data_IF_150808305958
#
_entry.id   IF_150808305958
#
_cell.length_a   1.000
_cell.length_b   1.000
_cell.length_c   1.000
_cell.angle_alpha   90.00
_cell.angle_beta   90.00
_cell.angle_gamma   90.00
#
_symmetry.space_group_name_H-M   'P 1'
#
loop_
_entity.id
_entity.type
_entity.pdbx_description
1 polymer ?
#
# COMPACT_ATOMS: atom_id res chain seq x y z
N UNK A 1 0.35 -10.96 10.03
CA UNK A 1 -0.90 -10.52 10.17
C UNK A 1 -0.89 -10.51 8.70
N UNK A 2 -2.05 -11.56 8.30
CA UNK A 2 -2.92 -11.79 6.91
C UNK A 2 -3.93 -10.43 6.15
N UNK A 3 -3.81 -9.91 5.31
CA UNK A 3 -5.04 -8.98 4.50
C UNK A 3 -5.08 -9.68 3.35
N UNK A 4 -6.18 -9.09 2.60
CA UNK A 4 -6.69 -9.78 1.69
C UNK A 4 -7.92 -9.03 1.26
N UNK A 5 -8.58 -9.11 -0.04
CA UNK A 5 -9.69 -8.04 -0.45
C UNK A 5 -9.23 -7.75 -2.11
N UNK A 6 -10.22 -7.01 -2.23
CA UNK A 6 -10.57 -6.38 -3.87
C UNK A 6 -11.34 -5.45 -4.24
N UNK A 7 -10.91 -4.70 -4.76
CA UNK A 7 -11.15 -3.20 -5.16
C UNK A 7 -11.64 -3.24 -7.07
N UNK A 8 -13.07 -2.49 -7.14
CA UNK A 8 -13.15 -2.32 -8.36
C UNK A 8 -12.34 -0.93 -8.92
N UNK A 9 -11.62 -1.20 -10.07
CA UNK A 9 -11.55 0.36 -10.34
C UNK A 9 -11.97 0.85 -11.80
N UNK A 10 -12.54 1.13 -12.36
CA UNK A 10 -13.74 1.99 -13.67
C UNK A 10 -12.32 2.44 -15.06
N UNK A 11 -11.12 1.49 -14.73
CA UNK A 11 -10.03 1.76 -15.74
C UNK A 11 -9.77 0.17 -16.49
N UNK A 12 -9.35 0.35 -17.90
CA UNK A 12 -9.04 -0.86 -18.22
C UNK A 12 -7.44 -1.19 -17.54
N UNK A 13 -7.07 -2.70 -17.68
CA UNK A 13 -6.18 -3.48 -16.98
C UNK A 13 -4.68 -2.65 -16.51
N UNK A 14 -4.70 -2.34 -18.34
CA UNK A 14 -3.62 -1.89 -18.67
C UNK A 14 -2.95 -0.88 -17.46
N UNK A 15 -4.45 0.64 -17.78
CA UNK A 15 -4.32 1.46 -17.37
C UNK A 15 -4.61 1.53 -15.80
N UNK A 16 -4.75 0.48 -15.35
CA UNK A 16 -5.25 0.80 -14.03
C UNK A 16 -3.71 -0.53 -13.38
N UNK A 17 -2.80 -0.82 -13.86
CA UNK A 17 -1.77 -1.59 -13.54
C UNK A 17 -0.43 -0.28 -13.94
N UNK A 18 -0.18 0.42 -14.47
CA UNK A 18 0.37 1.39 -14.70
C UNK A 18 -0.19 2.75 -13.35
N UNK A 19 -1.27 2.59 -13.25
CA UNK A 19 -1.54 3.97 -12.79
C UNK A 19 -1.40 3.11 -11.10
N UNK A 20 -1.47 2.16 -10.88
CA UNK A 20 -0.52 1.98 -9.50
C UNK A 20 0.40 1.65 -9.28
N UNK A 21 1.55 1.86 -10.15
CA UNK A 21 2.67 2.05 -10.04
C UNK A 21 3.26 3.78 -10.41
N UNK A 22 2.30 4.51 -10.59
CA UNK A 22 2.93 5.88 -10.74
C UNK A 22 3.49 6.87 -9.70
N UNK A 23 4.63 7.19 -9.33
CA UNK A 23 4.78 8.03 -7.88
C UNK A 23 3.96 9.03 -7.76
N UNK A 24 3.55 9.66 -8.84
CA UNK A 24 2.52 10.73 -8.10
C UNK A 24 1.31 10.63 -7.83
N UNK A 25 0.70 9.77 -8.50
CA UNK A 25 -0.59 8.86 -8.44
C UNK A 25 -0.73 8.18 -6.74
N UNK A 26 0.65 7.73 -6.03
CA UNK A 26 1.02 6.72 -5.34
C UNK A 26 0.90 8.03 -4.19
N UNK A 27 1.91 8.75 -4.47
CA UNK A 27 2.24 9.91 -3.00
C UNK A 27 0.69 10.55 -2.87
N UNK A 28 0.06 11.00 -3.42
CA UNK A 28 -1.26 11.65 -3.38
C UNK A 28 -2.41 10.84 -2.90
N UNK A 29 -2.26 9.81 -3.29
CA UNK A 29 -3.23 8.23 -2.81
C UNK A 29 -3.05 7.57 -1.28
N UNK A 30 -1.52 7.63 -1.04
CA UNK A 30 -1.28 7.22 0.41
C UNK A 30 -1.40 7.60 1.53
N UNK A 31 -2.22 7.78 2.48
CA UNK A 31 -3.01 8.58 3.47
C UNK A 31 -1.53 9.11 4.45
N UNK A 32 -1.28 9.85 4.77
CA UNK A 32 -0.08 10.49 5.89
C UNK A 32 1.10 10.34 4.56
N UNK A 33 1.14 9.94 3.55
CA UNK A 33 2.67 10.05 2.50
C UNK A 33 2.94 11.46 2.79
N UNK A 34 4.00 11.85 3.08
CA UNK A 34 4.42 13.34 3.10
C UNK A 34 5.73 13.57 2.09
N UNK A 35 6.42 12.07 1.09
CA UNK A 35 7.22 12.59 0.15
C UNK A 35 7.49 10.75 -0.39
N UNK A 36 7.67 10.99 -1.42
CA UNK A 36 7.85 9.84 -2.36
C UNK A 36 8.93 9.87 -3.58
N UNK A 37 10.00 9.36 -3.33
CA UNK A 37 11.36 9.30 -3.95
C UNK A 37 11.71 8.53 -4.19
N UNK A 38 11.77 8.61 -5.67
CA UNK A 38 12.56 6.84 -6.66
C UNK A 38 13.99 7.57 -6.59
N UNK A 39 14.75 5.54 -5.77
CA UNK A 39 15.86 5.79 -5.72
C UNK A 39 16.11 4.65 -6.38
N UNK A 40 15.72 4.16 -7.33
CA UNK A 40 16.01 2.81 -8.18
C UNK A 40 15.06 2.52 -9.09
N UNK A 41 15.07 1.86 -9.87
CA UNK A 41 14.19 1.21 -10.68
C UNK A 41 13.15 0.31 -9.99
N UNK A 42 11.88 0.70 -10.06
CA UNK A 42 11.17 0.11 -8.86
C UNK A 42 11.41 0.43 -8.01
N UNK A 43 11.68 1.01 -7.07
CA UNK A 43 12.70 1.10 -5.66
C UNK A 43 12.02 2.91 -4.92
N UNK A 44 11.45 2.88 -4.69
CA UNK A 44 10.96 4.20 -3.61
C UNK A 44 11.35 4.21 -2.50
N UNK A 45 11.93 5.51 -1.70
CA UNK A 45 11.71 6.23 -0.73
C UNK A 45 10.74 6.91 -0.26
N UNK A 46 10.49 6.44 1.33
CA UNK A 46 9.03 7.04 1.04
C UNK A 46 8.99 7.67 2.60
N UNK A 47 8.36 8.96 3.16
CA UNK A 47 7.68 9.42 4.59
C UNK A 47 6.91 9.65 4.81
N UNK A 48 6.05 9.11 5.93
CA UNK A 48 4.78 9.08 6.48
C UNK A 48 4.81 9.29 7.40
N UNK A 49 3.35 9.78 7.77
CA UNK A 49 3.34 10.37 9.49
C UNK A 49 2.09 9.70 9.60
N UNK A 50 2.07 8.90 10.74
CA UNK A 50 0.55 8.32 10.60
C UNK A 50 0.65 8.55 12.14
N UNK A 51 -1.26 8.20 12.25
CA UNK A 51 -1.32 7.81 13.54
C UNK A 51 -2.32 6.94 14.21
N UNK A 52 -1.94 5.86 15.10
CA UNK A 52 -3.20 4.87 15.37
C UNK A 52 -2.99 4.96 17.05
N UNK A 53 -4.63 5.24 17.46
CA UNK A 53 -4.78 4.87 18.28
C UNK A 53 -4.32 6.43 19.00
N UNK A 54 -3.37 6.37 20.53
CA UNK A 54 -2.69 7.34 20.84
C UNK A 54 -1.82 7.46 20.74
N UNK A 55 -1.30 6.50 19.95
CA UNK A 55 0.08 6.72 18.70
C UNK A 55 0.14 7.58 17.51
N UNK A 56 1.06 8.43 17.72
CA UNK A 56 1.55 9.24 16.37
C UNK A 56 2.95 9.28 15.85
N UNK A 57 3.56 9.44 14.63
CA UNK A 57 5.12 9.59 14.63
C UNK A 57 4.87 9.20 13.46
N UNK A 58 6.47 9.72 12.54
CA UNK A 58 7.10 9.86 11.32
C UNK A 58 7.81 8.43 10.89
N UNK A 59 7.34 8.12 9.98
CA UNK A 59 7.72 7.21 9.52
C UNK A 59 8.94 6.87 8.22
N UNK A 60 10.01 6.44 8.26
CA UNK A 60 10.35 6.35 7.28
C UNK A 60 10.46 5.04 6.53
N UNK A 61 10.43 4.78 4.93
CA UNK A 61 9.92 3.36 4.73
C UNK A 61 10.35 3.66 3.30
N UNK A 62 10.21 2.11 2.11
CA UNK A 62 11.21 1.99 1.50
C UNK A 62 9.58 1.23 1.10
N UNK A 63 9.58 1.40 -0.41
CA UNK A 63 8.29 0.51 -1.30
C UNK A 63 9.24 -0.33 -2.48
N UNK A 64 9.34 -1.35 -2.50
CA UNK A 64 9.79 -1.94 -3.27
C UNK A 64 8.41 -2.97 -4.63
N UNK A 65 8.67 -2.70 -6.08
CA UNK A 65 7.85 -3.31 -6.98
C UNK A 65 8.69 -4.46 -7.58
N UNK A 66 7.91 -5.87 -7.44
CA UNK A 66 8.78 -7.15 -7.74
C UNK A 66 7.82 -7.69 -8.65
N UNK A 67 8.60 -8.64 -9.41
CA UNK A 67 7.61 -9.45 -9.92
C UNK A 67 6.69 -9.61 -11.07
N UNK A 68 6.66 -8.63 -11.91
CA UNK A 68 6.35 -7.55 -12.40
C UNK A 68 5.64 -8.58 -13.94
N UNK A 69 4.16 -8.88 -14.14
CA UNK A 69 3.96 -9.71 -15.22
C UNK A 69 3.07 -8.63 -15.97
N UNK A 70 2.92 -7.35 -16.54
CA UNK A 70 2.18 -6.74 -16.88
C UNK A 70 0.93 -7.04 -18.10
N UNK A 71 -0.19 -6.95 -18.13
CA UNK A 71 -0.84 -6.03 -16.97
C UNK A 71 -1.60 -7.17 -16.20
N UNK A 72 -1.21 -8.22 -15.31
CA UNK A 72 -1.52 -9.39 -14.68
C UNK A 72 -1.33 -8.90 -13.66
N UNK A 73 -0.24 -8.93 -13.04
CA UNK A 73 0.50 -9.02 -11.58
C UNK A 73 1.46 -8.09 -11.48
N UNK A 74 1.67 -7.79 -10.12
CA UNK A 74 2.93 -7.56 -9.36
C UNK A 74 3.08 -7.49 -7.61
N UNK A 75 4.13 -7.99 -7.47
CA UNK A 75 3.79 -7.75 -6.26
C UNK A 75 4.50 -6.40 -5.18
N UNK A 76 4.28 -6.10 -4.00
CA UNK A 76 4.52 -4.72 -3.42
C UNK A 76 5.17 -5.50 -2.41
N UNK A 77 6.72 -4.25 -2.22
CA UNK A 77 7.35 -4.91 -0.58
C UNK A 77 7.26 -3.87 -0.17
N UNK A 78 7.10 -3.11 1.55
CA UNK A 78 6.44 -2.40 2.30
C UNK A 78 7.43 -2.34 3.78
N UNK A 79 8.48 -1.73 3.48
CA UNK A 79 9.09 -1.28 5.01
C UNK A 79 8.76 0.04 5.73
N UNK A 80 8.49 0.03 7.08
CA UNK A 80 8.46 1.41 7.40
C UNK A 80 8.86 1.55 8.96
N UNK A 81 10.15 2.71 9.25
CA UNK A 81 10.42 2.32 10.81
C UNK A 81 10.34 3.61 11.85
N UNK A 82 10.36 3.69 12.77
CA UNK A 82 10.01 5.18 13.19
C UNK A 82 10.29 4.91 14.93
N UNK A 83 10.09 5.93 15.69
CA UNK A 83 10.55 5.90 17.40
C UNK A 83 8.85 5.02 17.59
N UNK A 84 8.13 4.69 17.44
CA UNK A 84 6.93 4.30 17.69
C UNK A 84 6.70 2.35 17.13
N UNK A 85 7.71 2.32 16.31
CA UNK A 85 8.17 1.38 16.19
C UNK A 85 8.31 0.38 14.53
N UNK A 86 7.83 -0.45 13.69
CA UNK A 86 8.42 -0.72 12.54
C UNK A 86 7.33 -1.33 11.92
N UNK A 87 7.04 -1.50 10.92
CA UNK A 87 6.04 -2.30 9.83
C UNK A 87 6.98 -2.58 8.54
N UNK A 88 6.82 -4.17 8.16
CA UNK A 88 7.22 -4.73 6.79
C UNK A 88 5.41 -5.22 6.36
N UNK A 89 5.82 -5.15 4.90
CA UNK A 89 4.77 -6.13 4.92
C UNK A 89 4.87 -6.26 2.69
N UNK A 90 4.46 -7.68 2.40
CA UNK A 90 4.51 -7.98 1.05
C UNK A 90 2.96 -8.14 0.85
N UNK A 91 3.19 -8.09 -0.81
CA UNK A 91 1.44 -8.67 -1.20
C UNK A 91 1.64 -8.53 -2.83
N UNK A 92 0.85 -9.53 -3.24
CA UNK A 92 0.02 -9.72 -4.13
C UNK A 92 -0.96 -9.12 -4.61
N UNK A 93 -0.85 -8.21 -6.49
CA UNK A 93 -2.34 -7.55 -6.56
C UNK A 93 -2.06 -8.07 -7.98
N UNK A 94 -3.30 -8.82 -7.99
CA UNK A 94 -3.61 -8.74 -9.40
C UNK A 94 -4.93 -8.60 -9.88
N UNK A 95 -4.48 -8.17 -11.26
CA UNK A 95 -5.35 -7.26 -11.96
C UNK A 95 -6.29 -7.84 -13.37
N UNK A 96 -8.03 -8.03 -13.03
CA UNK A 96 -8.54 -9.19 -13.54
C UNK A 96 -9.69 -8.33 -14.16
N UNK A 97 -9.57 -8.13 -15.79
CA UNK A 97 -10.87 -7.25 -16.38
C UNK A 97 -11.84 -7.90 -16.34
N UNK A 98 -12.73 -6.56 -15.61
CA UNK A 98 -14.22 -6.76 -15.35
C UNK A 98 -15.57 -6.07 -16.07
N UNK A 99 -16.02 -6.53 -16.41
CA UNK A 99 -16.84 -5.03 -17.29
C UNK A 99 -16.40 -4.26 -18.05
N UNK A 100 -16.31 -2.41 -18.04
CA UNK A 100 -15.76 -1.91 -18.31
C UNK A 100 -14.60 -2.01 -17.49
N UNK A 101 -14.09 -2.20 -16.43
CA UNK A 101 -13.01 -1.71 -15.63
C UNK A 101 -12.36 -2.96 -15.29
N UNK A 102 -11.55 -3.08 -13.72
CA UNK A 102 -10.83 -3.87 -13.77
C UNK A 102 -10.90 -4.52 -11.88
N UNK A 103 -11.02 -5.80 -11.57
CA UNK A 103 -11.07 -6.03 -10.56
C UNK A 103 -9.29 -6.29 -10.28
N UNK A 104 -9.12 -5.20 -8.95
CA UNK A 104 -7.96 -5.43 -8.53
C UNK A 104 -7.96 -6.32 -7.17
N UNK A 105 -7.40 -7.72 -7.12
CA UNK A 105 -7.34 -8.19 -5.57
C UNK A 105 -6.19 -8.41 -5.01
N UNK A 106 -5.92 -7.88 -4.01
CA UNK A 106 -5.00 -8.16 -3.31
C UNK A 106 -4.51 -9.31 -1.84
N UNK A 107 -4.00 -9.51 -1.54
CA UNK A 107 -3.49 -10.63 -0.76
C UNK A 107 -1.98 -10.49 -0.12
N UNK A 108 -1.79 -10.35 0.85
CA UNK A 108 -0.38 -9.92 1.62
C UNK A 108 -0.33 -10.48 3.25
N UNK A 109 1.08 -10.38 3.36
CA UNK A 109 1.68 -10.35 4.63
C UNK A 109 1.77 -9.20 5.76
N UNK A 110 1.71 -9.16 6.81
CA UNK A 110 2.07 -7.77 7.10
C UNK A 110 2.49 -7.87 8.58
N UNK A 111 3.95 -7.86 9.03
CA UNK A 111 3.96 -7.97 10.05
C UNK A 111 4.41 -6.46 11.15
N UNK A 112 4.42 -6.32 12.41
CA UNK A 112 4.47 -5.05 13.07
C UNK A 112 5.00 -5.37 14.34
N UNK A 113 6.09 -4.35 14.81
CA UNK A 113 6.81 -4.69 16.05
C UNK A 113 6.96 -3.27 16.71
N UNK A 114 8.00 -3.33 17.61
CA UNK A 114 7.84 -2.20 18.33
C UNK A 114 6.33 -1.80 19.37
N UNK A 115 6.62 -0.56 19.64
CA UNK A 115 5.25 0.04 19.94
C UNK A 115 3.95 0.19 20.02
N UNK A 116 4.18 -0.10 18.77
CA UNK A 116 2.97 0.09 17.81
C UNK A 116 1.77 -1.22 17.76
N UNK A 117 2.87 -2.44 17.69
CA UNK A 117 2.14 -3.51 17.83
C UNK A 117 1.46 -3.94 19.61
N UNK A 118 1.73 -3.19 20.31
CA UNK A 118 0.79 -3.27 21.76
C UNK A 118 -0.30 -2.46 21.85
N UNK A 119 -0.33 -1.97 20.75
CA UNK A 119 -2.57 -1.13 20.49
C UNK A 119 -2.97 -2.59 20.07
N UNK A 120 -2.85 -3.61 19.83
CA UNK A 120 -3.78 -4.65 19.70
C UNK A 120 -3.99 -4.90 17.72
N UNK A 121 -3.97 -6.02 17.76
CA UNK A 121 -4.14 -6.68 16.41
C UNK A 121 -5.73 -5.86 15.53
N UNK A 122 -6.53 -6.12 16.57
CA UNK A 122 -7.59 -5.52 15.63
C UNK A 122 -7.87 -4.00 15.00
N UNK A 123 -6.73 -3.59 16.17
CA UNK A 123 -6.77 -2.26 15.73
C UNK A 123 -6.14 -1.84 14.32
N UNK A 124 -5.21 -2.50 14.40
CA UNK A 124 -3.90 -2.42 13.57
C UNK A 124 -4.29 -2.91 12.17
N UNK A 125 -5.41 -3.94 12.07
CA UNK A 125 -5.96 -4.56 10.93
C UNK A 125 -7.42 -3.76 10.67
N UNK A 126 -8.11 -3.24 11.18
CA UNK A 126 -9.07 -1.68 11.13
C UNK A 126 -8.51 -0.88 10.41
N UNK A 127 -7.27 -0.31 10.66
CA UNK A 127 -6.53 0.30 10.25
C UNK A 127 -5.88 0.40 8.88
N UNK A 128 -5.35 -0.99 8.41
CA UNK A 128 -5.03 -1.21 7.29
C UNK A 128 -5.99 -1.30 6.43
N UNK A 129 -6.87 -1.85 6.63
CA UNK A 129 -8.18 -1.99 5.72
C UNK A 129 -8.74 -0.61 5.40
N UNK A 130 -8.74 0.56 6.38
CA UNK A 130 -9.32 1.70 5.93
C UNK A 130 -8.09 2.46 5.26
N UNK A 131 -7.12 2.35 5.14
CA UNK A 131 -5.79 2.67 4.48
C UNK A 131 -5.70 2.02 3.13
N UNK A 132 -6.13 1.15 2.91
CA UNK A 132 -6.25 0.60 1.91
C UNK A 132 -7.27 1.21 0.69
N UNK A 133 -8.50 0.87 1.23
CA UNK A 133 -10.11 1.82 1.30
C UNK A 133 -9.91 3.37 0.91
N UNK A 134 -9.50 3.83 1.62
CA UNK A 134 -8.41 5.52 0.61
C UNK A 134 -8.10 5.19 -0.26
N UNK A 135 -6.63 4.85 -0.12
CA UNK A 135 -5.67 4.48 -0.97
C UNK A 135 -6.49 4.27 -2.65
N UNK A 136 -7.53 3.32 -2.75
CA UNK A 136 -7.95 3.00 -3.74
C UNK A 136 -8.92 4.09 -4.13
N UNK A 137 -9.56 4.53 -3.15
CA UNK A 137 -10.70 5.46 -3.52
C UNK A 137 -10.06 6.53 -4.37
N UNK A 138 -8.59 7.13 -3.79
CA UNK A 138 -8.33 7.69 -4.66
C UNK A 138 -7.40 7.68 -5.95
N UNK A 139 -6.85 6.62 -6.06
CA UNK A 139 -6.52 6.17 -7.31
C UNK A 139 -7.57 6.42 -8.19
N UNK A 140 -9.02 5.71 -7.99
CA UNK A 140 -10.11 5.54 -9.14
C UNK A 140 -10.50 7.06 -9.08
N UNK A 141 -10.46 7.93 -8.45
CA UNK A 141 -10.81 9.22 -8.81
C UNK A 141 -10.29 9.98 -9.92
#
# INVERSE_FOLDING_TARGET
MKISGSYFLPLPPAQAYQRLQDPEILAGAMPGCESLEKIGEDEYKMKMKMALASLSGNFDGKVRITDQAPPESFKLLVEGSGKVGFMKGEGLLKFTARDAGTDVSYEGDVQVGGTIAAVGQRLIDGTAKMMIKRFFDKVAA
#
